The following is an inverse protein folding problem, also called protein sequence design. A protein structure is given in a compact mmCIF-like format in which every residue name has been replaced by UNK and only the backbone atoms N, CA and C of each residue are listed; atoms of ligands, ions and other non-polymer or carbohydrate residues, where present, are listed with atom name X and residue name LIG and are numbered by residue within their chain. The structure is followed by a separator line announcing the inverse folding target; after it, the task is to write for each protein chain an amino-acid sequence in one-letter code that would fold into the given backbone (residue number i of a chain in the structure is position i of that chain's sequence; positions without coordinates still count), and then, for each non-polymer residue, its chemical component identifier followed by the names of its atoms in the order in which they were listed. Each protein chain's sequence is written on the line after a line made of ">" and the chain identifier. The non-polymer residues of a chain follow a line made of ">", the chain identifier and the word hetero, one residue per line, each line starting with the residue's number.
data_IF_755010177374
#
_entry.id   IF_755010177374
#
_cell.length_a   1.000
_cell.length_b   1.000
_cell.length_c   1.000
_cell.angle_alpha   90.00
_cell.angle_beta   90.00
_cell.angle_gamma   90.00
#
_symmetry.space_group_name_H-M   'P 1'
#
loop_
_entity.id
_entity.type
_entity.pdbx_description
1 polymer ?
#
# COMPACT_ATOMS: atom_id res chain seq x y z
N UNK A 1 -7.09 0.86 -9.18
CA UNK A 1 -7.86 1.96 -9.08
C UNK A 1 -9.12 1.82 -8.59
N UNK A 2 -9.83 1.23 -8.79
CA UNK A 2 -11.52 0.97 -8.40
C UNK A 2 -11.84 0.64 -7.03
N UNK A 3 -10.83 0.29 -6.52
CA UNK A 3 -11.54 -0.30 -5.05
C UNK A 3 -11.05 0.88 -4.13
N UNK A 4 -10.14 1.89 -3.87
CA UNK A 4 -10.12 2.72 -2.82
C UNK A 4 -11.11 4.20 -3.21
N UNK A 5 -11.49 4.71 -4.36
CA UNK A 5 -12.28 5.44 -4.35
C UNK A 5 -13.75 5.05 -4.03
N UNK A 6 -13.88 3.62 -4.27
CA UNK A 6 -15.59 3.30 -3.40
C UNK A 6 -15.52 3.17 -1.41
N UNK A 7 -13.56 2.85 -1.94
CA UNK A 7 -13.79 2.95 -0.12
C UNK A 7 -13.96 4.17 0.71
N UNK A 8 -13.66 5.43 0.01
CA UNK A 8 -13.56 6.54 0.80
C UNK A 8 -15.07 7.18 0.29
N UNK A 9 -15.38 6.78 -0.90
CA UNK A 9 -17.36 6.84 -0.61
C UNK A 9 -17.90 6.24 0.16
N UNK A 10 -17.71 5.22 0.83
CA UNK A 10 -18.24 4.33 2.10
C UNK A 10 -17.83 5.24 3.39
N UNK A 11 -16.58 5.80 3.03
CA UNK A 11 -16.43 6.57 4.71
C UNK A 11 -16.66 7.70 4.60
N UNK A 12 -17.53 8.20 3.87
CA UNK A 12 -18.12 9.56 3.54
C UNK A 12 -17.11 10.99 3.53
N UNK A 13 -16.23 10.50 2.79
CA UNK A 13 -14.80 11.07 2.74
C UNK A 13 -15.18 12.29 1.80
N UNK A 14 -14.67 13.68 1.51
CA UNK A 14 -14.75 14.77 0.66
C UNK A 14 -13.73 13.98 -0.62
N UNK A 15 -14.29 14.76 -1.52
CA UNK A 15 -12.74 14.71 -2.91
C UNK A 15 -11.35 15.18 -2.47
N UNK A 16 -11.20 15.92 -1.51
CA UNK A 16 -9.98 17.00 -1.12
C UNK A 16 -9.49 15.87 -0.07
N UNK A 17 -10.15 15.73 1.00
CA UNK A 17 -9.22 14.49 2.23
C UNK A 17 -9.87 13.11 1.37
N UNK A 18 -9.81 12.44 0.68
CA UNK A 18 -9.66 11.42 -0.27
C UNK A 18 -8.57 11.51 -1.06
N UNK A 19 -8.30 12.82 -1.69
CA UNK A 19 -7.20 13.57 -2.69
C UNK A 19 -5.38 13.51 -1.47
N UNK A 20 -5.92 14.30 -0.20
CA UNK A 20 -4.57 14.28 0.75
C UNK A 20 -4.39 12.60 1.09
N UNK A 21 -5.19 12.38 1.89
CA UNK A 21 -5.16 10.82 2.09
C UNK A 21 -4.36 9.53 1.58
N UNK A 22 -4.74 9.83 -0.10
CA UNK A 22 -4.09 9.36 -0.79
C UNK A 22 -2.61 9.48 -1.30
N UNK A 23 -2.43 10.70 -1.84
CA UNK A 23 -1.12 11.55 -0.80
C UNK A 23 0.17 10.88 -0.37
N UNK A 24 -0.51 10.82 1.36
CA UNK A 24 0.01 10.30 2.50
C UNK A 24 0.73 8.98 2.11
N UNK A 25 -0.27 8.04 1.41
CA UNK A 25 -0.16 6.85 1.63
C UNK A 25 1.04 6.93 0.45
N UNK A 26 1.13 7.55 -0.58
CA UNK A 26 1.97 7.54 -1.83
C UNK A 26 3.42 7.72 -1.12
N UNK A 27 3.55 8.33 -0.11
CA UNK A 27 4.90 9.07 0.32
C UNK A 27 5.59 7.53 1.26
N UNK A 28 4.69 6.94 1.49
CA UNK A 28 5.17 5.59 2.35
C UNK A 28 5.93 4.96 1.06
N UNK A 29 5.92 4.61 -0.01
CA UNK A 29 6.31 3.60 -1.26
C UNK A 29 8.05 3.92 -1.04
N UNK A 30 8.85 4.89 -1.01
CA UNK A 30 9.57 5.07 -1.00
C UNK A 30 10.41 4.19 0.69
N UNK A 31 10.01 5.04 1.69
CA UNK A 31 10.01 4.39 3.11
C UNK A 31 10.20 2.28 2.66
N UNK A 32 8.83 2.03 2.53
CA UNK A 32 9.07 0.56 2.29
C UNK A 32 9.84 0.54 1.43
N UNK A 33 10.04 0.70 0.27
CA UNK A 33 11.18 0.61 -1.02
C UNK A 33 12.69 0.61 -0.18
N UNK A 34 12.92 1.78 0.92
CA UNK A 34 14.22 1.55 1.20
C UNK A 34 14.34 0.91 2.91
N UNK A 35 13.64 0.30 3.73
CA UNK A 35 13.24 -0.13 4.70
C UNK A 35 12.71 -1.27 5.18
N UNK A 36 11.86 -2.12 3.74
CA UNK A 36 11.52 -3.02 4.06
C UNK A 36 12.27 -3.96 3.72
N UNK A 37 11.85 -5.54 4.03
CA UNK A 37 12.23 -6.59 3.80
C UNK A 37 12.05 -7.29 2.26
N UNK A 38 12.69 -7.45 1.63
CA UNK A 38 12.26 -8.11 -0.18
C UNK A 38 11.98 -9.62 0.05
N UNK A 39 10.68 -10.18 -0.52
CA UNK A 39 10.77 -11.58 -0.22
C UNK A 39 10.36 -11.80 -1.93
N UNK A 40 11.19 -12.59 -2.23
CA UNK A 40 10.73 -13.31 -4.28
C UNK A 40 9.63 -14.47 -3.99
N UNK A 41 8.37 -14.25 -4.82
CA UNK A 41 7.52 -15.26 -4.80
C UNK A 41 7.60 -16.39 -6.33
N UNK A 42 8.31 -15.10 -7.26
CA UNK A 42 8.64 -16.20 -8.59
C UNK A 42 9.30 -15.48 -9.27
N UNK A 43 10.34 -16.16 -9.91
CA UNK A 43 11.49 -15.32 -10.83
C UNK A 43 11.02 -14.05 -11.29
N UNK A 44 11.42 -12.81 -11.38
CA UNK A 44 11.28 -11.90 -11.54
C UNK A 44 9.81 -11.03 -10.70
N UNK A 45 9.45 -11.75 -9.70
CA UNK A 45 8.26 -10.65 -9.42
C UNK A 45 8.91 -10.57 -7.74
N UNK A 46 8.65 -9.41 -7.25
CA UNK A 46 9.27 -9.95 -5.58
C UNK A 46 8.21 -8.67 -5.03
N UNK A 47 7.68 -8.48 -3.31
CA UNK A 47 6.91 -7.85 -2.62
C UNK A 47 8.53 -7.16 -1.75
N UNK A 48 8.35 -5.95 -1.13
CA UNK A 48 8.95 -5.31 -0.28
C UNK A 48 7.99 -4.74 0.62
N UNK A 49 8.27 -5.60 1.89
CA UNK A 49 7.40 -4.74 3.09
C UNK A 49 7.47 -4.51 4.55
N UNK A 50 7.14 -3.35 4.80
CA UNK A 50 7.14 -3.04 5.77
C UNK A 50 5.94 -2.51 6.92
N UNK A 51 5.55 -2.97 8.05
CA UNK A 51 4.90 -2.87 8.61
C UNK A 51 3.45 -3.09 8.09
N UNK A 52 3.14 -4.39 7.66
CA UNK A 52 1.81 -4.47 7.20
C UNK A 52 1.32 -4.19 5.84
N UNK A 53 2.43 -3.21 5.11
CA UNK A 53 2.49 -2.29 4.25
C UNK A 53 3.44 -3.51 2.86
N UNK A 54 2.86 -3.73 1.81
CA UNK A 54 3.47 -4.23 0.46
C UNK A 54 3.71 -3.44 -0.45
N UNK A 55 4.88 -3.24 -1.43
CA UNK A 55 4.92 -2.91 -2.60
C UNK A 55 5.47 -3.87 -3.19
N UNK A 56 4.25 -4.48 -4.82
CA UNK A 56 4.55 -5.23 -4.96
C UNK A 56 5.70 -4.48 -6.89
N UNK A 57 6.72 -5.59 -7.23
CA UNK A 57 7.74 -5.10 -7.99
C UNK A 57 7.70 -5.94 -8.73
N UNK A 58 7.76 -5.87 -10.28
CA UNK A 58 7.85 -6.53 -11.76
C UNK A 58 9.14 -6.37 -12.41
N UNK A 59 9.98 -7.52 -12.51
CA UNK A 59 10.77 -7.41 -13.89
C UNK A 59 9.94 -7.09 -15.13
N UNK A 60 9.06 -7.54 -15.41
CA UNK A 60 7.91 -7.74 -16.89
C UNK A 60 7.37 -6.64 -16.71
N UNK A 61 7.01 -6.02 -17.87
CA UNK A 61 6.29 -5.18 -18.46
C UNK A 61 5.28 -5.87 -19.65
N UNK A 62 3.83 -6.00 -19.56
CA UNK A 62 3.90 -7.56 -20.16
C UNK A 62 4.80 -8.51 -20.60
N UNK A 63 4.96 -9.24 -21.57
CA UNK A 63 6.34 -10.15 -22.00
C UNK A 63 7.37 -9.76 -21.96
N UNK A 64 7.15 -8.34 -21.77
CA UNK A 64 8.97 -7.65 -22.08
C UNK A 64 9.74 -7.48 -20.48
N UNK A 65 10.82 -8.21 -20.24
CA UNK A 65 11.85 -8.69 -19.29
C UNK A 65 12.42 -6.71 -19.33
N UNK A 66 12.68 -6.14 -18.15
CA UNK A 66 13.40 -5.05 -17.64
C UNK A 66 14.38 -5.68 -16.91
N UNK A 67 15.76 -5.54 -17.94
CA UNK A 67 16.90 -5.91 -17.29
C UNK A 67 17.43 -5.49 -16.35
N UNK A 68 17.44 -4.46 -15.97
CA UNK A 68 18.05 -3.78 -14.79
C UNK A 68 16.59 -2.50 -13.82
N UNK A 69 15.70 -3.04 -14.52
CA UNK A 69 14.60 -1.71 -13.45
C UNK A 69 13.55 -3.02 -12.74
N UNK A 70 12.40 -2.44 -11.83
CA UNK A 70 11.53 -3.07 -11.51
C UNK A 70 10.50 -2.33 -12.17
N UNK A 71 9.06 -2.47 -12.13
CA UNK A 71 7.93 -1.58 -12.33
C UNK A 71 6.63 -2.22 -11.03
N UNK A 72 7.10 -0.78 -10.28
CA UNK A 72 5.64 -0.92 -9.29
C UNK A 72 4.56 -1.16 -9.81
N UNK A 73 3.76 -2.65 -9.88
CA UNK A 73 2.83 -2.70 -9.87
C UNK A 73 1.24 -3.09 -8.77
N UNK A 74 1.65 -3.14 -7.75
CA UNK A 74 0.80 -2.45 -6.43
C UNK A 74 1.22 -1.99 -5.36
N UNK A 75 0.59 -1.39 -4.43
CA UNK A 75 0.67 -0.79 -3.26
C UNK A 75 -0.15 -1.37 -2.64
N UNK A 76 -0.26 -2.10 -1.33
CA UNK A 76 -1.12 -2.83 -0.50
C UNK A 76 -0.64 -2.06 0.73
N UNK A 77 -2.02 -1.80 1.79
CA UNK A 77 -1.76 -1.76 2.63
C UNK A 77 -2.88 -2.38 3.51
N UNK A 78 -2.64 -3.22 4.94
CA UNK A 78 -3.61 -3.39 5.61
C UNK A 78 -4.62 -2.38 6.11
N UNK A 79 -5.36 -3.19 6.19
CA UNK A 79 -7.27 -2.45 6.98
C UNK A 79 -6.88 -2.03 8.61
N UNK A 80 -5.85 -2.82 9.41
CA UNK A 80 -5.36 -2.06 10.33
C UNK A 80 -4.28 -0.92 10.47
N UNK A 81 -3.77 -0.78 9.29
CA UNK A 81 -2.73 0.11 9.06
C UNK A 81 -3.55 1.18 8.59
N UNK A 82 -4.37 1.16 7.80
CA UNK A 82 -5.55 2.68 7.18
C UNK A 82 -6.06 2.58 8.63
N UNK A 83 -7.03 1.74 9.41
CA UNK A 83 -7.86 2.40 10.53
C UNK A 83 -6.89 3.26 11.50
N UNK A 84 -5.25 2.83 11.59
CA UNK A 84 -4.45 3.73 12.62
C UNK A 84 -3.89 5.08 11.64
N UNK A 85 -3.88 4.79 10.36
CA UNK A 85 -3.81 6.50 9.24
C UNK A 85 -4.98 7.47 9.46
N UNK A 86 -5.95 6.45 9.68
CA UNK A 86 -7.57 7.29 10.01
C UNK A 86 -7.62 8.37 11.21
N UNK A 87 -7.67 7.29 12.07
CA UNK A 87 -7.25 8.32 13.72
C UNK A 87 -6.33 9.10 14.09
N UNK A 88 -6.54 10.25 13.97
CA UNK A 88 -5.54 10.87 14.76
C UNK A 88 -5.04 10.66 16.26
N UNK A 89 -5.73 9.48 16.88
CA UNK A 89 -5.44 9.27 18.23
C UNK A 89 -4.98 7.94 17.86
N UNK A 90 -3.72 7.32 18.82
CA UNK A 90 -3.74 5.85 19.04
C UNK A 90 -4.88 4.91 19.13
N UNK A 91 -5.17 3.89 18.80
CA UNK A 91 -6.32 3.21 18.87
C UNK A 91 -5.79 2.52 20.32
N UNK A 92 -6.90 2.24 21.56
CA UNK A 92 -7.15 1.45 22.50
C UNK A 92 -7.14 -0.23 21.85
N UNK A 93 -6.59 -0.81 22.13
CA UNK A 93 -6.10 -2.02 21.81
C UNK A 93 -7.49 -3.40 21.89
N UNK A 94 -8.92 -2.60 22.11
CA UNK A 94 -9.71 -3.14 23.13
C UNK A 94 -10.56 -3.79 21.33
N UNK A 95 -9.76 -4.17 20.54
CA UNK A 95 -10.85 -4.28 19.06
C UNK A 95 -11.49 -6.04 19.30
N UNK A 96 -12.63 -6.34 19.96
CA UNK A 96 -12.89 -7.83 19.80
C UNK A 96 -13.39 -7.83 18.49
N UNK A 97 -12.39 -9.11 17.82
CA UNK A 97 -13.17 -9.86 16.99
C UNK A 97 -14.83 -10.21 16.67
N UNK A 98 -15.33 -9.37 15.50
CA UNK A 98 -16.62 -9.97 15.19
C UNK A 98 -16.90 -10.83 13.96
#
# INVERSE_FOLDING_TARGET
>A
MRIREKQYKRLGLTKEQAKEKTNELLKEIPNILQKGVKEEYRPGYAAIILNNSKVILSKFKGDNELKNHYMITSFEADDKVLRELETIATLSNDYRDG
#
